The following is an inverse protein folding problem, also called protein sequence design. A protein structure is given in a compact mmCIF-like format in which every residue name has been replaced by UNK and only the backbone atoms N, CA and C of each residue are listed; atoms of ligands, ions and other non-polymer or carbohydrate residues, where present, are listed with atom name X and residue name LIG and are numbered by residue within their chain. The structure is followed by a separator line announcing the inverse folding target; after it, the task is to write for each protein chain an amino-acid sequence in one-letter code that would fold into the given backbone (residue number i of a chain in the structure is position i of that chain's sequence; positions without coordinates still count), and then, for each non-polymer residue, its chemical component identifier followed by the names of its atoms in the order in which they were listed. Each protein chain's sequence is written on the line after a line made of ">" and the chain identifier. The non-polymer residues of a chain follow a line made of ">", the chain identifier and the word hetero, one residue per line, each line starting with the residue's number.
data_IF_808040376558
#
_entry.id   IF_808040376558
#
_cell.length_a   1.000
_cell.length_b   1.000
_cell.length_c   1.000
_cell.angle_alpha   90.00
_cell.angle_beta   90.00
_cell.angle_gamma   90.00
#
_symmetry.space_group_name_H-M   'P 1'
#
loop_
_entity.id
_entity.type
_entity.pdbx_description
1 polymer ?
#
# COMPACT_ATOMS: atom_id res chain seq x y z
N UNK A 1 -60.95 -38.48 -50.01
CA UNK A 1 -61.14 -37.35 -50.28
C UNK A 1 -59.31 -36.57 -51.54
N UNK A 2 -59.92 -36.68 -52.34
CA UNK A 2 -59.00 -35.84 -53.45
C UNK A 2 -59.38 -34.13 -53.19
N UNK A 3 -58.92 -33.05 -53.77
CA UNK A 3 -57.87 -33.05 -54.43
C UNK A 3 -55.97 -32.13 -54.37
N UNK A 4 -55.61 -32.83 -54.94
CA UNK A 4 -54.20 -31.59 -55.51
C UNK A 4 -54.69 -30.88 -56.42
N UNK A 5 -54.93 -29.66 -56.73
CA UNK A 5 -54.29 -29.02 -57.56
C UNK A 5 -53.29 -27.70 -58.20
N UNK A 6 -52.14 -27.66 -58.94
CA UNK A 6 -51.59 -26.94 -59.79
C UNK A 6 -50.65 -25.54 -59.26
N UNK A 7 -50.03 -24.82 -59.99
CA UNK A 7 -49.33 -25.55 -61.00
C UNK A 7 -48.05 -24.98 -61.40
N UNK A 8 -46.92 -25.14 -61.41
CA UNK A 8 -45.67 -24.30 -62.22
C UNK A 8 -45.79 -22.86 -62.82
N UNK A 9 -44.53 -22.26 -62.94
CA UNK A 9 -43.84 -21.53 -63.98
C UNK A 9 -42.54 -21.11 -63.69
N UNK A 10 -41.31 -22.12 -65.04
CA UNK A 10 -40.77 -20.96 -65.82
C UNK A 10 -39.64 -20.08 -65.00
N UNK A 11 -38.27 -19.94 -65.35
CA UNK A 11 -37.30 -20.66 -66.38
C UNK A 11 -36.07 -20.81 -66.12
N UNK A 12 -35.08 -21.99 -66.36
CA UNK A 12 -34.33 -21.61 -67.28
C UNK A 12 -33.19 -20.06 -67.35
N UNK A 13 -32.04 -19.76 -67.33
CA UNK A 13 -31.45 -20.88 -67.82
C UNK A 13 -30.14 -19.55 -67.34
N UNK A 14 -28.47 -20.13 -67.18
CA UNK A 14 -27.20 -19.67 -67.92
C UNK A 14 -27.18 -18.47 -68.21
N UNK A 15 -25.80 -18.18 -67.61
CA UNK A 15 -24.46 -18.86 -67.62
C UNK A 15 -23.75 -17.55 -67.44
N UNK A 16 -22.42 -17.59 -66.97
CA UNK A 16 -21.03 -16.33 -67.07
C UNK A 16 -21.36 -15.19 -66.91
N UNK A 17 -20.18 -14.25 -66.63
CA UNK A 17 -18.51 -14.36 -66.17
C UNK A 17 -17.77 -13.17 -66.01
N UNK A 18 -17.66 -13.11 -64.48
CA UNK A 18 -16.22 -12.20 -64.31
C UNK A 18 -16.84 -10.89 -64.60
N UNK A 19 -16.01 -9.51 -64.26
CA UNK A 19 -14.54 -9.96 -63.54
C UNK A 19 -14.26 -8.12 -62.82
N UNK A 20 -13.27 -8.30 -61.74
CA UNK A 20 -12.34 -7.03 -61.34
C UNK A 20 -12.97 -5.85 -60.42
N UNK A 21 -12.73 -5.75 -59.30
CA UNK A 21 -11.94 -4.27 -58.85
C UNK A 21 -11.71 -4.77 -57.65
N UNK A 22 -10.43 -3.85 -57.09
CA UNK A 22 -9.72 -4.05 -55.66
C UNK A 22 -10.95 -2.65 -54.99
N UNK A 23 -10.63 -2.67 -54.18
CA UNK A 23 -10.80 -2.00 -52.95
C UNK A 23 -10.00 -2.29 -51.73
N UNK A 24 -8.87 -1.64 -51.81
CA UNK A 24 -7.82 -0.71 -50.24
C UNK A 24 -8.53 -0.92 -49.54
N UNK A 25 -8.69 -1.57 -48.52
CA UNK A 25 -9.15 -0.67 -47.39
C UNK A 25 -8.01 -0.19 -46.58
N UNK A 26 -7.63 0.85 -46.86
CA UNK A 26 -6.77 1.70 -46.11
C UNK A 26 -7.39 1.84 -44.54
N UNK A 27 -7.31 0.48 -44.03
CA UNK A 27 -7.65 0.57 -42.41
C UNK A 27 -6.68 1.62 -41.57
N UNK A 28 -6.74 2.95 -41.82
CA UNK A 28 -6.23 3.93 -40.88
C UNK A 28 -6.74 3.45 -38.88
N UNK A 29 -6.31 2.25 -38.71
CA UNK A 29 -6.41 2.01 -37.32
C UNK A 29 -5.29 3.06 -37.35
N UNK A 30 -5.04 4.58 -36.63
CA UNK A 30 -4.95 4.93 -35.87
C UNK A 30 -4.17 4.40 -34.92
N UNK A 31 -3.14 4.46 -33.99
CA UNK A 31 -2.26 3.89 -33.00
C UNK A 31 -3.20 4.58 -31.94
N UNK A 32 -4.49 4.24 -31.59
CA UNK A 32 -5.09 3.91 -30.31
C UNK A 32 -4.09 3.32 -29.98
N UNK A 33 -2.77 3.63 -28.95
CA UNK A 33 -1.59 2.96 -28.13
C UNK A 33 -2.75 2.57 -26.86
N UNK A 34 -2.99 1.30 -26.90
CA UNK A 34 -3.59 0.67 -25.57
C UNK A 34 -3.36 1.52 -24.87
N UNK A 35 -3.58 1.81 -23.76
CA UNK A 35 -3.67 2.77 -22.19
C UNK A 35 -2.69 1.88 -21.83
N UNK A 36 -1.27 2.66 -21.95
CA UNK A 36 -0.17 2.01 -21.12
C UNK A 36 -0.34 1.41 -19.88
N UNK A 37 -0.35 0.04 -19.84
CA UNK A 37 -0.28 -0.61 -18.43
C UNK A 37 0.53 -0.30 -17.72
N UNK A 38 0.18 -0.41 -16.20
CA UNK A 38 0.85 0.12 -15.23
C UNK A 38 2.32 -1.18 -15.08
N UNK A 39 3.32 -0.45 -15.36
CA UNK A 39 4.51 -1.59 -14.93
C UNK A 39 4.81 -2.48 -13.62
N UNK A 40 4.05 -1.57 -12.64
CA UNK A 40 4.21 -1.74 -11.32
C UNK A 40 3.30 -1.84 -10.57
N UNK A 41 2.94 -3.36 -10.28
CA UNK A 41 1.85 -3.22 -9.39
C UNK A 41 0.92 -3.04 -7.92
N UNK A 42 0.23 -3.11 -7.31
CA UNK A 42 0.45 -2.50 -5.62
C UNK A 42 0.74 -4.18 -4.71
N UNK A 43 1.04 -4.82 -5.40
CA UNK A 43 1.92 -6.20 -5.08
C UNK A 43 3.55 -6.03 -4.74
N UNK A 44 4.07 -5.15 -5.58
CA UNK A 44 5.28 -5.29 -6.11
C UNK A 44 5.62 -4.01 -4.58
N UNK A 45 4.83 -2.94 -4.74
CA UNK A 45 4.58 -2.11 -3.85
C UNK A 45 4.98 -2.90 -2.33
N UNK A 46 4.05 -3.42 -2.26
CA UNK A 46 3.90 -4.68 -0.71
C UNK A 46 4.80 -5.05 -0.48
N UNK A 47 6.09 -5.93 -1.43
CA UNK A 47 7.24 -6.58 -1.45
C UNK A 47 8.50 -5.53 -0.90
N UNK A 48 8.17 -3.99 -1.65
CA UNK A 48 9.36 -3.39 -1.62
C UNK A 48 9.34 -3.02 -0.13
N UNK A 49 7.71 -2.41 0.66
CA UNK A 49 7.75 -1.95 1.97
C UNK A 49 8.25 -3.31 2.99
N UNK A 50 7.46 -4.40 2.29
CA UNK A 50 8.24 -5.78 2.92
C UNK A 50 9.54 -6.06 3.13
N UNK A 51 10.59 -5.94 1.92
CA UNK A 51 11.90 -5.84 2.11
C UNK A 51 12.78 -4.68 2.98
N UNK A 52 12.26 -3.73 2.67
CA UNK A 52 12.55 -2.09 3.86
C UNK A 52 12.16 -2.31 4.98
N UNK A 53 11.18 -3.06 5.35
CA UNK A 53 11.05 -2.70 7.17
C UNK A 53 11.72 -4.48 7.24
N UNK A 54 11.97 -5.57 6.88
CA UNK A 54 12.66 -6.39 7.30
C UNK A 54 14.13 -6.09 7.14
N UNK A 55 14.50 -5.28 6.15
CA UNK A 55 15.98 -4.96 6.00
C UNK A 55 16.07 -3.69 7.58
N UNK A 56 15.26 -2.78 8.18
CA UNK A 56 15.42 -2.14 9.22
C UNK A 56 15.58 -2.76 10.19
N UNK A 57 14.52 -3.59 10.43
CA UNK A 57 14.17 -4.71 12.06
C UNK A 57 15.52 -5.23 12.22
N UNK A 58 15.93 -6.00 10.67
CA UNK A 58 17.31 -6.75 11.14
C UNK A 58 18.55 -5.62 11.84
N UNK A 59 18.54 -4.13 11.30
CA UNK A 59 19.77 -3.79 11.37
C UNK A 59 19.20 -3.52 12.88
N UNK A 60 18.36 -2.85 13.73
CA UNK A 60 18.23 -1.94 14.80
C UNK A 60 18.37 -4.05 15.80
N UNK A 61 18.05 -5.00 15.39
CA UNK A 61 18.48 -5.98 15.89
C UNK A 61 19.63 -6.55 16.10
N UNK A 62 20.96 -6.14 15.02
CA UNK A 62 22.43 -6.44 14.82
C UNK A 62 22.85 -5.25 15.42
N UNK A 63 22.44 -3.84 15.78
CA UNK A 63 22.36 -2.83 16.49
C UNK A 63 22.21 -2.72 17.89
N UNK A 64 20.78 -3.52 18.88
CA UNK A 64 20.94 -3.62 19.96
C UNK A 64 21.81 -5.00 20.34
N UNK A 65 21.92 -6.22 19.84
CA UNK A 65 22.48 -7.16 20.13
C UNK A 65 24.13 -6.90 20.42
N UNK A 66 24.68 -6.01 19.42
CA UNK A 66 25.92 -5.16 19.80
C UNK A 66 25.97 -4.65 20.83
N UNK A 67 25.10 -3.76 21.27
CA UNK A 67 25.08 -2.52 22.23
C UNK A 67 24.91 -3.58 23.90
N UNK A 68 23.95 -4.44 23.43
CA UNK A 68 24.19 -5.31 24.97
C UNK A 68 25.50 -6.11 25.09
N UNK A 69 26.00 -6.61 23.69
CA UNK A 69 27.16 -7.03 24.58
C UNK A 69 28.48 -6.78 24.97
N UNK A 70 28.34 -5.20 23.94
CA UNK A 70 29.59 -4.13 24.71
C UNK A 70 29.37 -3.57 25.81
N UNK A 71 28.08 -3.78 26.44
CA UNK A 71 27.70 -2.84 27.71
C UNK A 71 27.35 -3.86 29.14
N UNK A 72 26.77 -5.26 28.69
CA UNK A 72 26.73 -6.14 29.85
C UNK A 72 27.28 -7.71 28.60
N UNK A 73 28.48 -7.89 28.58
CA UNK A 73 28.69 -8.89 27.94
C UNK A 73 28.25 -10.28 28.37
N UNK A 74 28.05 -10.80 29.61
CA UNK A 74 27.32 -11.98 30.32
C UNK A 74 25.83 -11.93 29.73
N UNK A 75 24.62 -10.66 29.46
CA UNK A 75 23.80 -10.88 28.89
C UNK A 75 23.76 -11.20 27.48
N UNK A 76 22.85 -11.83 27.48
CA UNK A 76 22.35 -12.67 26.02
C UNK A 76 20.52 -11.81 25.76
N UNK A 77 20.68 -10.95 24.46
CA UNK A 77 19.40 -10.56 24.41
C UNK A 77 18.66 -11.18 23.01
N UNK A 78 17.38 -11.61 23.81
CA UNK A 78 16.37 -12.97 23.16
C UNK A 78 15.56 -11.67 21.95
N UNK A 79 15.60 -11.96 21.15
CA UNK A 79 14.90 -11.29 19.94
C UNK A 79 14.20 -12.30 19.26
N UNK A 80 12.78 -12.17 18.90
CA UNK A 80 12.04 -12.48 18.23
C UNK A 80 10.86 -11.37 17.62
N UNK A 81 10.73 -11.64 16.35
CA UNK A 81 9.54 -10.57 15.94
C UNK A 81 7.80 -11.76 16.22
N UNK A 82 7.49 -11.07 16.88
CA UNK A 82 6.22 -11.62 17.08
C UNK A 82 4.39 -11.02 16.22
N UNK A 83 4.70 -10.08 16.71
CA UNK A 83 3.63 -9.10 15.76
C UNK A 83 3.40 -7.92 15.49
N UNK A 84 3.06 -7.06 14.66
CA UNK A 84 2.72 -5.61 14.45
C UNK A 84 1.12 -5.37 14.96
N UNK A 85 1.70 -4.08 16.09
CA UNK A 85 0.89 -3.93 17.27
C UNK A 85 0.36 -2.23 17.02
N UNK A 86 -0.76 -1.77 16.70
CA UNK A 86 -1.12 -0.58 16.65
C UNK A 86 -0.31 0.59 17.53
N UNK A 87 -0.73 1.96 17.31
CA UNK A 87 0.63 2.96 18.01
C UNK A 87 0.14 3.00 18.93
N UNK A 88 -1.18 3.19 19.42
CA UNK A 88 -2.05 3.25 20.46
C UNK A 88 -1.63 2.24 21.50
N UNK A 89 -1.59 0.96 21.19
CA UNK A 89 -1.44 -0.63 21.93
C UNK A 89 0.12 -0.83 22.11
N UNK A 90 0.94 0.44 21.67
CA UNK A 90 2.70 -0.43 21.69
C UNK A 90 2.69 -0.53 23.12
N UNK A 91 2.66 0.61 24.45
CA UNK A 91 2.98 0.42 25.38
C UNK A 91 2.29 -0.81 26.29
N UNK A 92 0.80 -0.64 25.84
CA UNK A 92 0.49 -2.37 26.56
C UNK A 92 0.99 -3.41 26.55
N UNK A 93 1.93 -3.34 25.05
CA UNK A 93 1.88 -4.43 24.55
C UNK A 93 3.53 -5.06 25.28
N UNK A 94 4.13 -3.91 24.78
CA UNK A 94 5.80 -4.18 25.41
C UNK A 94 5.44 -4.56 26.97
N UNK A 95 4.60 -3.72 27.69
CA UNK A 95 4.35 -4.31 29.03
C UNK A 95 3.93 -5.51 29.19
N UNK A 96 3.44 -6.12 28.66
CA UNK A 96 2.93 -7.52 28.62
C UNK A 96 4.13 -8.20 28.26
N UNK A 97 4.55 -8.46 26.91
CA UNK A 97 5.99 -9.02 26.79
C UNK A 97 7.19 -8.64 27.98
N UNK A 98 7.17 -7.68 28.57
CA UNK A 98 8.17 -7.35 29.63
C UNK A 98 7.62 -8.44 30.99
N UNK A 99 6.63 -8.30 31.31
CA UNK A 99 5.80 -8.74 32.38
C UNK A 99 6.27 -10.27 32.49
N UNK A 100 5.80 -10.79 31.13
CA UNK A 100 6.08 -12.30 30.55
C UNK A 100 7.53 -12.57 30.94
N UNK A 101 8.12 -11.56 30.17
CA UNK A 101 9.67 -12.05 30.30
C UNK A 101 10.39 -12.02 31.54
N UNK A 102 10.30 -11.02 32.38
CA UNK A 102 10.72 -11.21 33.72
C UNK A 102 9.67 -11.93 35.08
N UNK A 103 8.57 -12.35 34.48
CA UNK A 103 7.96 -13.03 35.74
C UNK A 103 7.28 -11.99 36.82
N UNK A 104 7.05 -10.67 36.44
CA UNK A 104 6.66 -10.31 37.09
C UNK A 104 6.01 -8.76 36.48
N UNK A 105 5.09 -7.59 37.87
CA UNK A 105 3.75 -7.18 37.03
C UNK A 105 4.72 -5.45 36.79
N UNK A 106 4.80 -5.31 35.03
CA UNK A 106 4.71 -4.29 34.62
C UNK A 106 3.83 -3.16 34.47
N UNK A 107 3.58 -1.60 34.78
CA UNK A 107 2.87 -1.34 34.86
C UNK A 107 3.07 0.10 33.61
N UNK A 108 1.97 0.72 32.79
CA UNK A 108 2.41 1.51 31.85
C UNK A 108 1.72 3.00 32.61
N UNK A 109 2.59 4.25 32.59
CA UNK A 109 2.13 5.42 33.54
C UNK A 109 1.36 6.26 32.48
N UNK A 110 0.37 5.89 32.70
CA UNK A 110 -0.47 7.01 31.92
C UNK A 110 0.08 8.84 31.09
N UNK A 111 0.51 9.33 32.65
CA UNK A 111 1.09 10.28 31.93
C UNK A 111 2.42 10.57 31.12
N UNK A 112 3.36 9.46 30.71
CA UNK A 112 4.33 9.83 30.41
C UNK A 112 5.23 8.33 29.58
N UNK A 113 3.65 7.79 29.19
CA UNK A 113 3.79 6.32 28.51
C UNK A 113 5.41 5.26 29.01
N UNK A 114 6.00 5.86 30.17
CA UNK A 114 7.44 4.62 30.88
C UNK A 114 6.66 3.68 31.74
N UNK A 115 7.35 2.82 31.15
CA UNK A 115 7.17 2.02 31.82
C UNK A 115 7.55 1.26 33.02
N UNK A 116 6.95 0.81 34.08
CA UNK A 116 7.49 0.53 35.88
C UNK A 116 7.27 -0.70 36.18
N UNK A 117 8.49 -1.35 35.77
CA UNK A 117 9.03 -2.65 36.59
C UNK A 117 8.96 -2.61 37.96
N UNK A 118 8.40 -3.66 38.28
CA UNK A 118 8.31 -4.19 39.67
C UNK A 118 9.20 -4.64 40.39
N UNK A 119 9.44 -4.65 41.40
CA UNK A 119 11.01 -5.16 42.50
C UNK A 119 11.43 -6.63 41.90
N UNK A 120 12.90 -6.65 41.69
CA UNK A 120 13.30 -7.93 41.47
C UNK A 120 13.28 -8.66 42.33
N UNK A 121 13.65 -9.99 41.99
CA UNK A 121 14.88 -10.67 43.05
C UNK A 121 16.50 -9.97 43.52
N UNK A 122 17.06 -9.84 45.03
CA UNK A 122 18.19 -9.12 44.91
C UNK A 122 18.76 -10.03 44.35
N UNK A 123 18.60 -11.01 43.52
CA UNK A 123 20.19 -11.83 43.49
C UNK A 123 20.24 -10.86 41.67
N UNK A 124 19.01 -10.59 41.18
CA UNK A 124 18.71 -9.91 39.91
C UNK A 124 20.30 -9.33 39.27
N UNK A 125 20.71 -9.63 38.30
CA UNK A 125 21.23 -8.77 37.41
C UNK A 125 21.02 -7.40 37.31
N UNK A 126 21.54 -6.32 37.68
CA UNK A 126 20.64 -4.73 37.15
C UNK A 126 20.66 -4.67 35.60
N UNK A 127 20.92 -5.52 34.57
CA UNK A 127 21.17 -5.43 32.98
C UNK A 127 19.65 -6.18 33.02
N UNK A 128 19.46 -6.77 33.80
CA UNK A 128 18.10 -7.96 33.34
C UNK A 128 16.85 -6.87 32.76
N UNK A 129 16.31 -6.04 33.41
CA UNK A 129 15.14 -5.41 33.02
C UNK A 129 15.58 -4.71 31.98
N UNK A 130 16.51 -4.36 31.41
CA UNK A 130 16.62 -3.27 30.50
C UNK A 130 16.83 -4.19 29.33
N UNK A 131 17.66 -4.98 29.62
CA UNK A 131 18.00 -6.18 28.27
C UNK A 131 16.51 -6.96 27.58
N UNK A 132 15.89 -7.22 28.44
CA UNK A 132 14.37 -7.17 28.43
C UNK A 132 13.61 -6.33 27.88
N UNK A 133 13.84 -5.76 27.84
CA UNK A 133 13.42 -4.21 27.84
C UNK A 133 13.25 -3.53 26.21
N UNK A 134 14.76 -3.89 25.75
CA UNK A 134 15.37 -3.54 24.85
C UNK A 134 14.88 -5.01 23.86
N UNK A 135 14.67 -6.34 24.38
CA UNK A 135 14.37 -7.48 23.42
C UNK A 135 12.55 -7.29 23.17
N UNK A 136 11.81 -6.87 24.50
CA UNK A 136 10.70 -6.77 24.02
C UNK A 136 10.59 -5.64 23.24
N UNK A 137 10.92 -4.58 23.14
CA UNK A 137 10.53 -3.38 22.26
C UNK A 137 10.80 -3.78 20.50
N UNK A 138 12.02 -4.54 20.35
CA UNK A 138 12.52 -5.41 19.30
C UNK A 138 10.93 -6.05 19.11
N UNK A 139 10.30 -7.09 19.33
CA UNK A 139 9.39 -7.86 18.99
C UNK A 139 8.39 -7.53 18.91
N UNK A 140 8.13 -6.03 19.94
CA UNK A 140 6.80 -5.41 19.19
C UNK A 140 6.58 -4.37 18.53
N UNK A 141 7.28 -4.00 18.18
CA UNK A 141 7.98 -2.85 17.21
C UNK A 141 8.13 -3.34 15.95
N UNK A 142 7.35 -3.11 14.68
CA UNK A 142 7.99 -1.45 14.02
C UNK A 142 6.66 -0.81 13.59
N UNK A 143 7.30 0.44 14.05
CA UNK A 143 7.03 1.59 13.60
C UNK A 143 5.12 1.92 12.80
N UNK A 144 4.51 1.48 13.49
CA UNK A 144 2.97 1.56 12.81
C UNK A 144 2.28 2.86 12.42
N UNK A 145 3.57 4.16 12.66
CA UNK A 145 3.37 5.44 12.14
C UNK A 145 3.72 5.86 10.84
N UNK A 146 5.03 5.27 10.72
CA UNK A 146 5.96 5.56 9.68
C UNK A 146 6.12 4.87 8.22
N UNK A 147 4.97 4.09 8.04
CA UNK A 147 4.80 3.19 6.91
C UNK A 147 5.09 4.05 5.47
N UNK A 148 5.09 5.16 5.02
CA UNK A 148 5.43 5.69 3.60
C UNK A 148 6.77 5.21 4.09
N UNK A 149 7.55 4.59 3.10
CA UNK A 149 9.17 4.53 3.16
C UNK A 149 9.50 5.41 1.37
N UNK A 150 8.12 5.33 0.57
CA UNK A 150 8.68 6.27 -0.37
C UNK A 150 9.38 5.79 -1.15
N UNK A 151 10.10 4.55 -0.96
CA UNK A 151 10.64 3.42 -2.23
C UNK A 151 10.30 4.19 -3.25
N UNK A 152 11.12 3.45 -4.46
CA UNK A 152 11.10 3.56 -5.64
C UNK A 152 9.99 3.33 -6.12
N UNK A 153 10.20 2.04 -6.55
CA UNK A 153 8.34 1.28 -6.55
C UNK A 153 7.42 1.63 -5.73
N UNK A 154 6.87 2.10 -4.99
CA UNK A 154 5.85 2.99 -4.51
C UNK A 154 6.05 4.08 -5.00
N UNK A 155 6.65 5.04 -5.00
CA UNK A 155 6.99 6.25 -6.59
C UNK A 155 6.38 6.16 -7.31
N UNK A 156 6.57 5.24 -7.96
CA UNK A 156 6.53 4.89 -9.74
C UNK A 156 5.01 4.11 -9.78
N UNK A 157 4.57 3.43 -8.78
CA UNK A 157 3.44 2.59 -8.74
C UNK A 157 2.30 3.82 -8.63
N UNK A 158 2.52 5.14 -7.35
CA UNK A 158 1.80 6.18 -7.70
C UNK A 158 1.47 7.10 -8.41
N UNK A 159 2.58 7.43 -9.70
CA UNK A 159 2.93 8.23 -10.94
C UNK A 159 2.25 7.67 -11.89
N UNK A 160 2.19 6.15 -11.58
CA UNK A 160 1.03 5.62 -13.11
C UNK A 160 -0.13 5.64 -12.68
N UNK A 161 -0.16 5.47 -11.35
CA UNK A 161 -2.28 5.81 -10.94
C UNK A 161 -2.43 7.65 -11.27
N UNK A 162 -1.66 8.39 -11.27
CA UNK A 162 -1.74 9.65 -11.65
C UNK A 162 -1.79 10.04 -12.98
N UNK A 163 -0.53 9.04 -13.34
CA UNK A 163 -0.87 9.49 -15.33
C UNK A 163 -1.45 8.40 -16.23
N UNK A 164 -2.20 7.49 -15.57
CA UNK A 164 -2.82 6.78 -16.61
C UNK A 164 -3.74 6.29 -15.87
N UNK A 165 -4.12 5.71 -14.28
CA UNK A 165 -5.26 5.58 -14.14
C UNK A 165 -6.41 5.99 -14.08
N UNK A 166 -6.07 7.37 -12.90
CA UNK A 166 -7.37 8.00 -12.75
C UNK A 166 -7.74 9.12 -13.71
N UNK A 167 -6.75 9.74 -14.99
CA UNK A 167 -7.23 10.36 -15.49
C UNK A 167 -8.23 9.43 -16.92
N UNK A 168 -7.63 7.97 -16.89
CA UNK A 168 -8.83 7.43 -17.77
C UNK A 168 -10.01 7.25 -16.70
N UNK A 169 -10.15 7.24 -15.44
CA UNK A 169 -11.27 7.33 -14.66
C UNK A 169 -11.94 8.49 -14.53
N UNK A 170 -11.16 9.14 -14.14
CA UNK A 170 -11.96 10.35 -14.98
C UNK A 170 -12.41 11.16 -16.22
N UNK A 171 -11.85 10.57 -17.47
CA UNK A 171 -12.35 10.49 -18.84
C UNK A 171 -13.58 9.63 -18.58
N UNK A 172 -13.89 8.50 -18.05
CA UNK A 172 -14.86 7.45 -17.92
C UNK A 172 -16.18 8.56 -17.59
N UNK A 173 -16.24 9.11 -16.52
CA UNK A 173 -17.35 9.76 -15.82
C UNK A 173 -17.04 11.06 -16.76
N UNK A 174 -16.50 11.87 -17.91
CA UNK A 174 -16.40 12.76 -18.63
C UNK A 174 -15.69 14.34 -17.72
N UNK A 175 -14.73 13.83 -16.96
CA UNK A 175 -13.57 14.71 -16.36
C UNK A 175 -12.78 14.83 -17.04
N UNK A 176 -11.77 15.84 -16.70
CA UNK A 176 -10.32 15.97 -16.73
C UNK A 176 -9.90 16.03 -16.37
N UNK A 177 -8.65 15.07 -15.54
CA UNK A 177 -7.60 15.70 -14.53
C UNK A 177 -6.38 16.24 -14.74
N UNK A 178 -6.03 17.56 -13.99
CA UNK A 178 -4.82 18.30 -14.54
C UNK A 178 -3.81 18.22 -13.37
N UNK A 179 -2.61 17.82 -13.32
CA UNK A 179 -2.05 17.24 -12.29
C UNK A 179 -0.97 18.47 -12.03
N UNK A 180 -0.84 19.69 -11.68
CA UNK A 180 -0.06 20.74 -11.79
C UNK A 180 1.50 20.99 -11.30
N UNK A 181 1.30 19.75 -10.32
CA UNK A 181 2.97 19.34 -9.70
C UNK A 181 2.57 17.49 -9.43
N UNK A 182 3.21 16.47 -10.22
CA UNK A 182 2.98 15.40 -9.94
C UNK A 182 4.15 14.44 -8.60
N UNK A 183 5.19 15.75 -8.32
CA UNK A 183 5.97 15.19 -7.33
C UNK A 183 5.41 15.78 -5.83
N UNK A 184 4.60 16.57 -6.08
CA UNK A 184 3.91 17.02 -4.58
C UNK A 184 2.61 15.69 -4.67
N UNK A 185 1.73 15.56 -5.85
CA UNK A 185 0.70 14.57 -5.67
C UNK A 185 1.16 12.97 -4.92
N UNK A 186 2.50 12.77 -5.83
CA UNK A 186 3.03 11.62 -5.59
C UNK A 186 3.57 11.64 -3.61
N UNK A 187 4.22 12.67 -3.31
CA UNK A 187 4.35 12.78 -1.84
C UNK A 187 3.33 12.95 -1.10
N UNK A 188 1.65 13.60 -1.26
CA UNK A 188 1.18 13.86 -0.88
C UNK A 188 0.40 12.35 -0.48
N UNK A 189 0.17 11.82 -1.61
CA UNK A 189 -0.14 10.20 -1.42
C UNK A 189 0.41 9.14 -0.24
N UNK A 190 1.71 9.65 0.00
CA UNK A 190 2.29 8.66 0.51
C UNK A 190 2.77 9.29 1.78
N UNK A 191 2.96 10.40 1.67
CA UNK A 191 3.62 10.84 3.10
C UNK A 191 2.16 11.63 3.86
N UNK A 192 1.73 11.01 5.42
CA UNK A 192 0.61 11.75 5.59
C UNK A 192 1.17 13.44 6.38
N UNK A 193 0.11 14.04 6.14
CA UNK A 193 0.11 15.62 6.22
C UNK A 193 -0.35 15.58 7.92
N UNK A 194 1.16 15.85 8.56
CA UNK A 194 0.32 15.79 10.50
C UNK A 194 0.14 17.14 10.52
N UNK A 195 -1.22 17.43 10.75
CA UNK A 195 -1.79 19.00 11.83
C UNK A 195 -1.27 18.32 13.15
N UNK A 196 -0.02 19.15 13.91
CA UNK A 196 0.22 18.60 15.38
C UNK A 196 0.31 17.36 15.87
N UNK A 197 0.25 17.23 17.51
CA UNK A 197 0.32 15.72 18.17
C UNK A 197 -0.98 14.85 17.91
N UNK A 198 -2.01 15.20 17.07
CA UNK A 198 -3.11 14.33 16.22
C UNK A 198 -3.00 14.24 14.92
N UNK A 199 -2.45 13.06 15.14
CA UNK A 199 -1.92 12.15 13.03
C UNK A 199 -3.76 12.27 12.79
N UNK A 200 -3.69 13.40 12.03
CA UNK A 200 -5.48 13.41 11.11
C UNK A 200 -4.81 12.94 10.24
N UNK A 201 -3.67 11.72 9.56
CA UNK A 201 -3.01 11.30 8.29
C UNK A 201 -4.14 11.45 6.92
N UNK A 202 -3.98 12.12 6.55
CA UNK A 202 -4.48 12.49 5.15
C UNK A 202 -3.62 12.71 4.14
N UNK A 203 -3.28 10.88 4.13
CA UNK A 203 -2.88 10.59 2.24
C UNK A 203 -4.01 10.25 1.42
N UNK A 204 -3.19 11.19 0.53
CA UNK A 204 -4.34 11.78 -0.69
C UNK A 204 -3.90 12.53 -1.88
N UNK A 205 -4.33 12.43 -2.88
CA UNK A 205 -3.38 12.59 -4.03
C UNK A 205 -4.71 14.10 -4.50
N UNK A 206 -5.77 13.98 -4.04
CA UNK A 206 -6.73 15.12 -4.56
C UNK A 206 -6.19 16.54 -3.95
N UNK A 207 -5.91 16.73 -2.89
CA UNK A 207 -5.61 18.33 -2.41
C UNK A 207 -4.31 18.60 -3.80
N UNK A 208 -3.98 17.75 -4.78
CA UNK A 208 -2.91 18.16 -5.42
C UNK A 208 -3.08 18.09 -7.41
N UNK A 209 -4.61 17.44 -7.07
CA UNK A 209 -5.06 17.24 -8.04
C UNK A 209 -6.09 18.27 -8.78
N UNK A 210 -6.12 18.46 -10.17
CA UNK A 210 -7.38 19.85 -10.40
C UNK A 210 -8.41 18.59 -11.25
N UNK A 211 -9.60 18.83 -11.00
CA UNK A 211 -10.78 18.37 -11.70
C UNK A 211 -11.54 18.98 -12.75
N UNK A 212 -11.25 18.92 -13.47
CA UNK A 212 -12.07 19.94 -14.76
C UNK A 212 -13.14 19.18 -15.04
N UNK A 213 -14.43 19.85 -14.61
CA UNK A 213 -15.82 19.30 -15.27
C UNK A 213 -16.50 20.24 -14.13
N UNK A 214 -17.83 19.45 -14.19
CA UNK A 214 -18.82 20.46 -13.74
C UNK A 214 -19.06 20.04 -11.87
N UNK A 215 -19.60 20.27 -11.22
CA UNK A 215 -19.41 19.84 -9.39
C UNK A 215 -20.13 18.68 -9.14
N UNK A 216 -21.25 18.05 -10.32
CA UNK A 216 -21.65 16.88 -10.29
C UNK A 216 -20.76 15.93 -10.95
N UNK A 217 -20.01 15.96 -11.89
CA UNK A 217 -18.74 15.33 -12.24
C UNK A 217 -17.84 15.12 -11.27
N UNK A 218 -17.46 16.47 -11.13
CA UNK A 218 -16.75 16.55 -9.57
C UNK A 218 -16.73 15.27 -8.53
N UNK A 219 -17.97 15.50 -7.97
CA UNK A 219 -18.50 14.62 -6.73
C UNK A 219 -18.18 13.32 -7.25
N UNK A 220 -18.71 12.62 -8.43
CA UNK A 220 -18.53 11.16 -9.07
C UNK A 220 -17.27 10.73 -9.17
N UNK A 221 -16.06 11.61 -9.94
CA UNK A 221 -14.77 11.42 -9.59
C UNK A 221 -14.24 10.89 -8.28
N UNK A 222 -14.38 11.91 -7.39
CA UNK A 222 -14.07 11.82 -5.90
C UNK A 222 -14.58 10.43 -5.32
N UNK A 223 -15.65 10.21 -5.83
CA UNK A 223 -16.61 8.94 -5.16
C UNK A 223 -16.02 7.58 -6.03
N UNK A 224 -15.78 7.63 -7.31
CA UNK A 224 -15.43 6.56 -8.24
C UNK A 224 -14.04 6.06 -8.87
N UNK A 225 -13.63 6.62 -8.67
CA UNK A 225 -11.82 6.84 -8.40
C UNK A 225 -11.11 6.89 -7.51
N UNK A 226 -10.41 5.44 -7.56
CA UNK A 226 -9.65 5.37 -6.21
C UNK A 226 -8.81 5.98 -5.79
N UNK A 227 -8.41 6.39 -4.46
CA UNK A 227 -7.87 7.96 -3.89
C UNK A 227 -6.04 6.37 -4.04
N UNK A 228 -5.00 6.71 -4.59
CA UNK A 228 -3.54 6.30 -4.29
C UNK A 228 -3.37 6.05 -2.83
N UNK A 229 -3.39 7.27 -2.38
CA UNK A 229 -3.41 7.05 -0.53
C UNK A 229 -3.81 6.38 0.22
N UNK A 230 -5.24 5.97 -0.46
CA UNK A 230 -6.34 5.10 0.32
C UNK A 230 -6.04 4.05 0.12
N UNK A 231 -5.69 3.95 -1.10
CA UNK A 231 -4.84 2.16 -1.32
C UNK A 231 -4.40 2.09 -0.22
N UNK A 232 -2.76 3.08 -0.80
CA UNK A 232 -1.90 2.48 0.46
C UNK A 232 -2.23 2.27 1.67
N UNK A 233 -2.92 3.00 1.96
CA UNK A 233 -3.44 2.93 3.63
C UNK A 233 -4.21 1.63 3.98
N UNK A 234 -4.68 1.58 2.57
CA UNK A 234 -5.34 0.04 3.19
C UNK A 234 -4.73 -1.28 2.67
N UNK A 235 -3.31 -1.06 2.62
CA UNK A 235 -2.51 -2.05 2.93
C UNK A 235 -2.30 -3.39 3.82
N UNK A 236 -2.25 -4.34 4.33
CA UNK A 236 -1.87 -5.25 5.45
C UNK A 236 -0.46 -4.54 5.39
N UNK A 237 0.14 -5.05 7.27
CA UNK A 237 0.83 -4.65 7.50
C UNK A 237 2.10 -5.70 6.32
N UNK A 238 3.48 -4.92 6.74
CA UNK A 238 4.21 -5.48 5.81
C UNK A 238 4.92 -6.47 6.49
N UNK A 239 5.23 -8.00 5.91
CA UNK A 239 5.77 -9.10 6.22
C UNK A 239 7.29 -9.10 6.75
N UNK A 240 7.47 -9.04 8.20
CA UNK A 240 8.75 -9.04 8.88
C UNK A 240 9.46 -10.68 8.02
N UNK A 241 10.30 -10.60 7.64
CA UNK A 241 11.21 -11.72 7.08
C UNK A 241 13.02 -11.86 8.43
N UNK A 242 12.91 -12.51 9.44
CA UNK A 242 13.96 -12.94 10.00
C UNK A 242 14.96 -12.84 9.20
#
# INVERSE_FOLDING_TARGET
>A
MIPDPDRPRRGRRRRAAAPIAGLTAIAFAGCAALPAQPTVTIEDVAAERSATISSQWRAAVAHSTRFVRERWPEAELEVAFDRWVPVEAIDEARAACLSETLGREVTVTEASGLLQVGPGPISEPAWTATVADIGCGLSVQPWSSLYPFGGPVERQWVREQLVVELPACASSVGARLVVPDIAAAVDGAIFPTSVGRSVSAMQSVWPHVEIVGDPLVRARVLTQCADPGQVLLGLEPPEIVP
#
